data_IF_578958932939
#
_entry.id   IF_578958932939
#
_cell.length_a   1.000
_cell.length_b   1.000
_cell.length_c   1.000
_cell.angle_alpha   90.00
_cell.angle_beta   90.00
_cell.angle_gamma   90.00
#
_symmetry.space_group_name_H-M   'P 1'
#
loop_
_entity.id
_entity.type
_entity.pdbx_description
1 polymer ?
#
# COMPACT_ATOMS: atom_id res chain seq x y z
N UNK A 1 22.00 -18.86 -13.04
CA UNK A 1 22.09 -20.28 -11.73
C UNK A 1 22.08 -21.46 -12.29
N UNK A 2 23.02 -22.09 -12.44
CA UNK A 2 23.10 -23.02 -12.82
C UNK A 2 22.92 -24.24 -11.86
N UNK A 3 21.95 -25.60 -11.78
CA UNK A 3 22.04 -26.63 -10.84
C UNK A 3 21.43 -27.71 -11.81
N UNK A 4 20.74 -29.00 -11.43
CA UNK A 4 20.33 -29.62 -12.63
C UNK A 4 19.82 -29.26 -14.14
N UNK A 5 19.03 -28.01 -13.92
CA UNK A 5 19.24 -27.70 -15.43
C UNK A 5 19.50 -25.25 -15.17
N UNK A 6 19.55 -25.29 -16.30
CA UNK A 6 19.97 -23.54 -16.74
C UNK A 6 19.12 -22.91 -16.95
N UNK A 7 19.16 -22.22 -15.78
CA UNK A 7 17.75 -20.90 -15.89
C UNK A 7 18.50 -19.73 -15.84
N UNK A 8 18.02 -18.85 -17.43
CA UNK A 8 18.21 -17.68 -17.17
C UNK A 8 17.62 -16.18 -17.58
N UNK A 9 18.22 -16.00 -16.86
CA UNK A 9 16.71 -14.09 -16.71
C UNK A 9 17.23 -13.16 -17.19
N UNK A 10 16.94 -12.36 -18.29
CA UNK A 10 17.32 -11.17 -18.86
C UNK A 10 16.80 -9.79 -18.65
N UNK A 11 16.92 -9.06 -18.76
CA UNK A 11 16.85 -7.48 -18.63
C UNK A 11 16.55 -7.58 -17.23
N UNK A 12 17.50 -7.57 -16.22
CA UNK A 12 17.38 -7.31 -14.70
C UNK A 12 17.86 -6.37 -14.49
N UNK A 13 17.30 -5.38 -13.67
CA UNK A 13 17.91 -4.22 -13.41
C UNK A 13 18.18 -4.06 -11.65
N UNK A 14 19.13 -3.77 -11.17
CA UNK A 14 19.08 -3.39 -9.59
C UNK A 14 18.58 -1.93 -8.90
N UNK A 15 17.87 -2.18 -8.35
CA UNK A 15 17.67 -0.24 -7.52
C UNK A 15 16.37 -0.78 -6.56
N UNK A 16 15.66 0.16 -6.30
CA UNK A 16 14.95 0.41 -5.01
C UNK A 16 13.66 -0.16 -5.65
N UNK A 17 13.20 -1.03 -4.68
CA UNK A 17 11.93 -1.70 -5.25
C UNK A 17 10.97 -1.57 -3.78
N UNK A 18 9.58 -1.04 -4.00
CA UNK A 18 8.51 -0.59 -3.38
C UNK A 18 7.69 -1.46 -3.36
N UNK A 19 7.03 -1.91 -2.35
CA UNK A 19 5.20 -1.92 -2.81
C UNK A 19 4.22 -0.92 -2.41
N UNK A 20 3.24 -0.69 -3.08
CA UNK A 20 1.87 0.05 -3.45
C UNK A 20 1.24 -0.57 -3.25
N UNK A 21 0.52 -0.43 -2.15
CA UNK A 21 -0.87 -0.75 -1.37
C UNK A 21 -1.84 0.05 -0.47
N UNK A 22 -2.80 -0.80 -0.19
CA UNK A 22 -4.23 0.30 0.79
C UNK A 22 -5.32 -0.55 -0.35
N UNK A 23 -6.43 0.88 -0.35
CA UNK A 23 -7.18 0.76 -0.82
C UNK A 23 -7.57 1.50 -2.15
N UNK A 24 -9.11 1.87 -2.72
CA UNK A 24 -9.20 2.46 -3.62
C UNK A 24 -8.27 3.73 -4.32
N UNK A 25 -7.90 4.55 -3.41
CA UNK A 25 -7.23 6.02 -3.35
C UNK A 25 -5.61 5.72 -3.50
N UNK A 26 -5.16 3.90 -3.23
CA UNK A 26 -3.85 3.77 -4.19
C UNK A 26 -4.30 2.98 -5.21
N UNK A 27 -5.40 2.50 -5.45
CA UNK A 27 -5.51 1.64 -6.57
C UNK A 27 -6.04 2.29 -7.90
N UNK A 28 -6.05 3.86 -7.62
CA UNK A 28 -6.67 5.14 -8.66
C UNK A 28 -5.36 5.14 -9.46
N UNK A 29 -5.50 4.86 -10.75
CA UNK A 29 -5.37 4.69 -12.10
C UNK A 29 -4.79 5.76 -12.75
N UNK A 30 -3.37 6.04 -13.03
CA UNK A 30 -2.75 7.26 -13.47
C UNK A 30 -3.50 8.26 -14.36
N UNK A 31 -4.35 7.13 -15.21
CA UNK A 31 -5.44 8.23 -16.22
C UNK A 31 -6.07 8.38 -15.79
N UNK A 32 -6.89 8.26 -14.53
CA UNK A 32 -7.90 9.01 -13.96
C UNK A 32 -7.37 10.01 -13.04
N UNK A 33 -6.49 10.27 -12.80
CA UNK A 33 -5.49 11.34 -12.14
C UNK A 33 -5.75 12.47 -12.41
N UNK A 34 -5.54 13.91 -11.89
CA UNK A 34 -5.24 15.21 -12.23
C UNK A 34 -3.94 15.26 -13.71
N UNK A 35 -4.36 15.63 -14.85
CA UNK A 35 -3.98 15.89 -16.24
C UNK A 35 -3.21 14.24 -16.80
N UNK A 36 -4.55 13.29 -15.72
CA UNK A 36 -3.85 11.53 -16.47
C UNK A 36 -3.52 11.67 -17.77
N UNK A 37 -4.37 11.94 -18.80
CA UNK A 37 -3.45 12.11 -20.28
C UNK A 37 -2.15 12.04 -20.52
N UNK A 38 -2.01 13.60 -20.26
CA UNK A 38 -0.83 14.31 -20.45
C UNK A 38 0.68 13.52 -19.65
N UNK A 39 0.07 12.86 -18.63
CA UNK A 39 1.23 12.09 -17.54
C UNK A 39 1.59 10.73 -17.65
N UNK A 40 0.61 10.01 -18.78
CA UNK A 40 0.35 8.74 -19.31
C UNK A 40 1.35 8.67 -20.73
N UNK A 41 1.02 9.79 -21.76
CA UNK A 41 1.87 10.20 -22.81
C UNK A 41 3.48 10.55 -22.32
N UNK A 42 3.76 11.04 -21.35
CA UNK A 42 4.93 11.20 -20.91
C UNK A 42 5.26 10.39 -20.45
N UNK A 43 4.65 9.28 -19.79
CA UNK A 43 5.29 8.25 -19.26
C UNK A 43 6.21 7.00 -20.01
N UNK A 44 7.25 7.48 -20.29
CA UNK A 44 8.35 6.93 -20.92
C UNK A 44 10.11 6.88 -20.34
N UNK A 45 9.67 6.06 -19.15
CA UNK A 45 10.76 5.33 -17.85
C UNK A 45 11.00 4.19 -18.35
N UNK A 46 12.16 3.42 -19.09
CA UNK A 46 12.69 2.89 -19.49
C UNK A 46 13.62 2.18 -18.39
N UNK A 47 13.95 2.54 -16.94
CA UNK A 47 14.70 2.02 -15.77
C UNK A 47 13.33 2.17 -14.72
N UNK A 48 12.14 2.79 -14.65
CA UNK A 48 10.82 2.13 -13.59
C UNK A 48 10.46 1.24 -14.39
N UNK A 49 10.44 0.16 -13.29
CA UNK A 49 9.54 -1.22 -13.82
C UNK A 49 8.29 -1.46 -13.22
N UNK A 50 6.99 -1.70 -13.49
CA UNK A 50 5.61 -1.97 -12.91
C UNK A 50 5.18 -3.23 -12.35
N UNK A 51 4.71 -4.01 -11.77
CA UNK A 51 4.36 -4.59 -11.07
C UNK A 51 2.74 -4.57 -10.75
N UNK A 52 1.92 -5.14 -11.37
CA UNK A 52 0.53 -5.06 -10.56
C UNK A 52 0.21 -6.83 -10.44
N UNK A 53 -0.36 -7.11 -8.85
CA UNK A 53 -0.77 -8.56 -8.18
C UNK A 53 -1.87 -7.97 -9.13
N UNK A 54 -1.93 -9.17 -9.98
CA UNK A 54 -3.70 -9.31 -11.08
C UNK A 54 -4.99 -9.54 -9.96
N UNK A 55 -6.23 -9.24 -10.53
CA UNK A 55 -7.22 -9.45 -9.52
C UNK A 55 -7.35 -8.99 -7.99
N UNK A 56 -8.37 -9.06 -7.69
CA UNK A 56 -9.32 -8.79 -6.10
C UNK A 56 -9.22 -10.27 -5.71
N UNK A 57 -8.38 -10.81 -4.94
CA UNK A 57 -8.53 -12.05 -4.18
C UNK A 57 -8.20 -12.56 -2.95
N UNK A 58 -8.44 -13.37 -2.38
CA UNK A 58 -8.34 -14.03 -1.05
C UNK A 58 -7.89 -15.06 -0.82
N UNK A 59 -7.52 -15.53 0.18
CA UNK A 59 -7.17 -17.14 0.94
C UNK A 59 -7.59 -16.68 2.14
N UNK A 60 -7.69 -18.05 2.78
CA UNK A 60 -7.59 -18.49 4.27
C UNK A 60 -6.21 -18.71 4.38
N UNK A 61 -5.35 -19.23 3.53
CA UNK A 61 -3.94 -19.62 4.41
C UNK A 61 -3.03 -18.98 3.32
N UNK A 62 -1.94 -18.63 3.71
CA UNK A 62 -1.05 -18.17 3.18
C UNK A 62 -0.46 -18.58 1.32
N UNK A 63 -0.58 -18.12 0.07
CA UNK A 63 -0.41 -19.27 -0.72
C UNK A 63 0.88 -18.43 -1.29
N UNK A 64 1.41 -19.51 -1.97
CA UNK A 64 3.66 -19.63 -2.24
C UNK A 64 3.43 -19.13 -3.63
N UNK A 65 2.31 -18.97 -4.12
CA UNK A 65 2.30 -18.51 -5.77
C UNK A 65 1.24 -17.28 -5.77
N UNK A 66 2.47 -16.31 -6.71
CA UNK A 66 1.62 -15.26 -6.92
C UNK A 66 1.09 -14.97 -8.51
N UNK A 67 0.76 -14.26 -9.14
CA UNK A 67 0.49 -14.21 -10.26
C UNK A 67 0.82 -12.58 -10.66
N UNK A 68 1.37 -12.23 -12.02
CA UNK A 68 1.95 -10.85 -12.77
C UNK A 68 3.18 -11.24 -13.45
N UNK A 69 3.87 -9.71 -13.59
CA UNK A 69 4.53 -9.80 -14.77
C UNK A 69 4.92 -8.47 -14.63
N UNK A 70 6.31 -8.16 -14.55
CA UNK A 70 6.90 -7.02 -14.43
C UNK A 70 6.75 -6.40 -16.11
N UNK A 71 6.39 -5.11 -16.11
CA UNK A 71 6.31 -4.50 -17.33
C UNK A 71 7.65 -3.02 -17.47
N UNK A 72 7.67 -2.54 -18.20
CA UNK A 72 8.73 -1.41 -18.46
C UNK A 72 7.52 -0.35 -18.68
N UNK A 73 8.10 0.53 -17.55
CA UNK A 73 6.85 1.83 -17.40
C UNK A 73 7.09 2.58 -18.91
N UNK A 74 6.25 2.74 -19.89
CA UNK A 74 5.53 3.02 -20.66
C UNK A 74 4.20 3.69 -20.88
N UNK A 75 3.72 4.34 -21.39
CA UNK A 75 2.41 5.06 -21.87
C UNK A 75 1.23 4.06 -21.71
N UNK A 76 1.78 2.66 -22.14
CA UNK A 76 0.66 1.38 -22.14
C UNK A 76 0.28 0.40 -20.69
N UNK A 77 1.43 0.81 -19.84
CA UNK A 77 1.51 0.08 -18.60
C UNK A 77 1.21 0.84 -17.83
N UNK A 78 1.52 2.58 -17.89
CA UNK A 78 1.48 3.24 -16.58
C UNK A 78 0.10 3.77 -16.24
N UNK A 79 -0.84 3.61 -17.81
CA UNK A 79 -1.94 4.36 -17.64
C UNK A 79 -2.77 3.43 -16.98
N UNK A 80 -2.83 2.08 -16.47
CA UNK A 80 -3.58 1.43 -15.40
C UNK A 80 -3.12 1.25 -14.12
N UNK A 81 -1.97 1.77 -13.99
CA UNK A 81 -0.84 1.44 -12.85
C UNK A 81 -1.63 2.85 -12.02
N UNK A 82 -1.20 2.03 -10.58
CA UNK A 82 -1.42 3.25 -9.53
C UNK A 82 -0.65 4.80 -9.79
N UNK A 83 -1.59 5.98 -9.65
CA UNK A 83 -0.82 7.13 -9.67
C UNK A 83 -0.10 7.53 -8.64
N UNK A 84 -0.53 7.11 -7.35
CA UNK A 84 0.63 7.67 -6.30
C UNK A 84 1.83 7.10 -6.34
N UNK A 85 1.41 5.26 -6.77
CA UNK A 85 2.84 4.25 -7.11
C UNK A 85 3.93 4.79 -7.95
N UNK A 86 3.42 5.40 -9.17
CA UNK A 86 4.08 6.42 -10.27
C UNK A 86 4.46 7.35 -9.78
N UNK A 87 3.82 8.31 -9.47
CA UNK A 87 5.00 9.83 -9.07
C UNK A 87 5.66 9.86 -8.16
N UNK A 88 5.63 8.74 -6.88
CA UNK A 88 6.45 8.13 -5.79
C UNK A 88 7.61 7.85 -6.36
N UNK A 89 7.45 6.35 -7.29
CA UNK A 89 8.31 6.02 -8.07
C UNK A 89 9.28 6.70 -8.95
N UNK A 90 8.45 7.86 -9.89
CA UNK A 90 9.24 8.56 -11.03
C UNK A 90 9.94 9.68 -9.92
N UNK A 91 9.60 10.20 -9.04
CA UNK A 91 10.24 11.03 -7.75
C UNK A 91 11.60 10.32 -7.27
N UNK A 92 11.71 9.40 -6.85
CA UNK A 92 12.70 8.68 -6.32
C UNK A 92 13.51 8.25 -7.65
N UNK A 93 13.57 7.56 -8.59
CA UNK A 93 14.17 7.45 -9.90
C UNK A 93 14.54 8.86 -10.25
N UNK A 94 14.07 10.15 -10.55
CA UNK A 94 14.54 11.24 -10.33
C UNK A 94 15.51 11.77 -9.97
N UNK A 95 15.21 11.30 -8.39
CA UNK A 95 16.55 12.25 -7.26
C UNK A 95 17.77 11.29 -7.03
N UNK A 96 17.62 9.53 -7.06
CA UNK A 96 18.58 9.05 -6.66
C UNK A 96 19.27 8.33 -8.26
N UNK A 97 19.04 8.86 -9.06
CA UNK A 97 19.72 7.75 -10.60
C UNK A 97 19.26 6.46 -10.51
N UNK A 98 18.71 5.74 -9.46
CA UNK A 98 18.98 4.43 -9.58
C UNK A 98 17.67 3.58 -10.74
N UNK A 99 17.66 2.32 -10.85
CA UNK A 99 15.97 1.62 -11.46
C UNK A 99 15.44 1.76 -10.47
N UNK A 100 14.18 2.04 -10.58
CA UNK A 100 12.71 1.63 -9.89
C UNK A 100 11.93 0.74 -9.70
N UNK A 101 11.86 -0.43 -9.01
CA UNK A 101 10.34 -1.70 -9.05
C UNK A 101 9.28 -0.73 -8.40
N UNK A 102 7.93 -0.71 -8.75
CA UNK A 102 6.57 -0.63 -8.18
C UNK A 102 6.00 -1.90 -8.04
N UNK A 103 5.57 -2.20 -6.99
CA UNK A 103 4.78 -3.30 -7.01
C UNK A 103 3.25 -3.20 -6.38
N UNK A 104 2.01 -3.25 -7.95
CA UNK A 104 1.15 -2.38 -7.26
C UNK A 104 0.20 -3.86 -6.47
N UNK A 105 -0.31 -3.67 -4.77
CA UNK A 105 -0.90 -4.98 -4.53
C UNK A 105 -2.29 -3.67 -3.90
N UNK A 106 -3.13 -3.87 -4.13
CA UNK A 106 -4.38 -2.50 -3.55
C UNK A 106 -5.73 -3.00 -4.40
N UNK A 107 -7.11 -2.93 -2.97
CA UNK A 107 -8.09 -3.33 -3.50
C UNK A 107 -8.63 -2.29 -3.03
N UNK A 108 -9.58 -1.68 -3.79
CA UNK A 108 -10.55 -0.36 -3.24
C UNK A 108 -11.69 -1.11 -2.44
N UNK A 109 -12.09 0.13 -1.73
CA UNK A 109 -12.99 -0.44 -0.67
C UNK A 109 -12.91 -1.18 0.58
N UNK A 110 -11.37 -1.92 0.54
CA UNK A 110 -10.93 -3.02 1.76
C UNK A 110 -10.73 -1.90 3.13
N UNK A 111 -10.86 -2.98 4.63
CA UNK A 111 -10.00 -2.41 5.45
C UNK A 111 -9.39 -2.53 5.76
N UNK A 112 -8.53 -2.35 6.69
CA UNK A 112 -6.89 -3.11 6.80
C UNK A 112 -6.57 -4.13 7.60
N UNK A 113 -8.11 -4.84 8.16
CA UNK A 113 -7.82 -5.74 8.62
C UNK A 113 -6.92 -7.07 7.50
N UNK A 114 -7.84 -7.12 6.32
CA UNK A 114 -7.49 -8.55 5.53
C UNK A 114 -6.45 -8.26 5.12
N UNK A 115 -5.32 -7.01 5.35
CA UNK A 115 -4.12 -7.01 5.01
C UNK A 115 -2.92 -7.03 5.80
N UNK A 116 -3.74 -7.45 6.91
CA UNK A 116 -2.61 -7.98 8.54
C UNK A 116 -2.04 -9.02 8.21
N UNK A 117 -1.22 -9.60 8.27
CA UNK A 117 -0.78 -11.15 8.54
C UNK A 117 -0.84 -11.61 10.24
N UNK A 118 -1.86 -12.90 10.08
CA UNK A 118 -1.81 -13.75 11.60
C UNK A 118 -0.58 -12.60 12.30
N UNK A 119 1.06 -13.20 12.40
CA UNK A 119 2.02 -12.57 13.02
C UNK A 119 1.59 -11.18 13.84
N UNK A 120 1.12 -10.62 13.00
CA UNK A 120 1.28 -9.05 12.72
C UNK A 120 0.21 -8.52 14.25
N UNK A 121 -1.22 -9.70 13.48
CA UNK A 121 -1.83 -9.46 14.84
C UNK A 121 -1.96 -10.34 16.59
N UNK A 122 -1.15 -11.03 16.23
CA UNK A 122 -0.17 -11.67 17.72
C UNK A 122 0.95 -10.37 18.66
N UNK A 123 0.97 -9.93 17.68
CA UNK A 123 2.21 -8.64 17.86
C UNK A 123 1.54 -7.76 18.72
N UNK A 124 -0.13 -7.52 18.79
CA UNK A 124 -0.94 -6.55 19.67
C UNK A 124 -1.80 -7.01 20.40
N UNK A 125 -1.83 -6.88 21.94
CA UNK A 125 -2.49 -7.78 22.44
C UNK A 125 -3.97 -6.98 22.28
N UNK A 126 -4.10 -5.74 21.68
CA UNK A 126 -5.77 -5.41 21.67
C UNK A 126 -6.59 -5.87 20.30
N UNK A 127 -6.14 -7.12 19.64
CA UNK A 127 -6.00 -7.71 18.11
C UNK A 127 -6.40 -9.16 18.31
N UNK A 128 -5.87 -9.34 19.95
CA UNK A 128 -6.15 -10.75 20.18
C UNK A 128 -7.49 -11.66 19.75
N UNK A 129 -8.57 -11.16 19.37
CA UNK A 129 -9.55 -11.96 19.25
C UNK A 129 -9.55 -12.17 17.49
N UNK A 130 -8.60 -10.93 17.03
CA UNK A 130 -8.54 -11.20 15.41
C UNK A 130 -7.63 -12.32 14.80
N UNK A 131 -6.17 -12.13 16.45
CA UNK A 131 -5.40 -12.94 15.81
C UNK A 131 -6.28 -14.39 15.76
N UNK A 132 -6.71 -15.23 17.13
CA UNK A 132 -7.82 -15.84 17.37
C UNK A 132 -8.68 -16.57 16.42
N UNK A 133 -9.09 -15.63 15.52
CA UNK A 133 -10.15 -15.87 14.36
C UNK A 133 -8.94 -16.27 13.32
N UNK A 134 -8.15 -15.51 12.65
CA UNK A 134 -7.49 -15.80 11.64
C UNK A 134 -6.40 -17.24 12.01
N UNK A 135 -6.25 -17.46 13.27
CA UNK A 135 -5.65 -19.01 13.76
C UNK A 135 -6.77 -20.45 13.67
N UNK A 136 -7.57 -19.75 13.02
CA UNK A 136 -9.05 -20.99 13.30
C UNK A 136 -8.75 -21.39 11.90
N UNK A 137 -8.32 -20.65 10.98
CA UNK A 137 -8.39 -20.56 9.48
C UNK A 137 -7.72 -22.24 8.61
N UNK A 138 -8.40 -23.08 8.00
CA UNK A 138 -8.13 -24.19 7.22
C UNK A 138 -8.47 -23.73 6.17
N UNK A 139 -7.70 -24.59 5.23
CA UNK A 139 -7.96 -24.70 3.94
C UNK A 139 -9.51 -24.32 3.02
N UNK A 140 -10.11 -25.02 3.83
CA UNK A 140 -11.91 -25.04 3.27
C UNK A 140 -12.16 -23.58 4.06
N UNK A 141 -11.80 -23.49 5.03
CA UNK A 141 -12.39 -21.98 5.23
C UNK A 141 -12.84 -20.83 4.30
N UNK A 142 -14.02 -20.36 4.11
CA UNK A 142 -14.56 -19.49 3.07
C UNK A 142 -14.25 -18.38 3.71
N UNK A 143 -13.54 -17.06 2.89
CA UNK A 143 -13.33 -16.35 3.19
C UNK A 143 -13.53 -14.93 2.22
N UNK A 144 -13.45 -13.77 2.34
CA UNK A 144 -13.84 -12.60 1.36
C UNK A 144 -12.66 -11.60 1.64
N UNK A 145 -13.10 -10.23 0.80
CA UNK A 145 -12.45 -9.21 0.99
C UNK A 145 -12.17 -8.29 2.35
N UNK A 146 -13.30 -8.71 3.09
CA UNK A 146 -13.37 -8.31 4.38
C UNK A 146 -12.64 -9.39 5.04
N UNK A 147 -12.90 -10.56 5.70
CA UNK A 147 -12.04 -11.17 6.17
C UNK A 147 -10.40 -11.04 6.26
N UNK A 148 -10.12 -10.73 8.16
CA UNK A 148 -8.66 -10.74 8.47
C UNK A 148 -7.91 -11.96 7.31
N UNK A 149 -6.95 -10.86 7.71
CA UNK A 149 -5.47 -12.18 6.59
C UNK A 149 -5.95 -12.32 5.46
N UNK A 150 -7.06 -12.12 4.87
CA UNK A 150 -7.60 -13.18 3.71
C UNK A 150 -6.48 -12.44 2.45
N UNK A 151 -6.66 -11.02 2.60
CA UNK A 151 -6.20 -10.52 1.20
C UNK A 151 -4.36 -10.50 1.20
N UNK A 152 -4.02 -10.23 2.60
CA UNK A 152 -2.49 -10.44 2.70
C UNK A 152 -2.32 -11.95 1.92
N UNK A 153 -2.79 -12.75 2.64
CA UNK A 153 -2.80 -14.17 2.31
C UNK A 153 -2.74 -14.81 0.76
N UNK A 154 -3.42 -13.77 -0.14
CA UNK A 154 -3.15 -14.08 -1.74
C UNK A 154 -2.80 -12.82 -2.30
N UNK A 155 -2.62 -11.74 -1.86
CA UNK A 155 -2.21 -10.91 -2.75
C UNK A 155 -0.69 -10.00 -2.14
N UNK A 156 -0.30 -10.21 -0.90
CA UNK A 156 0.99 -9.74 -0.71
C UNK A 156 2.32 -11.21 -0.30
N UNK A 157 1.35 -11.79 0.37
CA UNK A 157 2.08 -13.39 0.58
C UNK A 157 3.19 -13.49 -0.18
N UNK A 158 2.71 -14.13 -1.70
CA UNK A 158 4.02 -14.27 -2.66
C UNK A 158 4.51 -13.66 -3.11
N UNK A 159 4.65 -12.40 -2.38
CA UNK A 159 5.63 -11.51 -2.82
C UNK A 159 6.48 -11.13 -1.61
N UNK A 160 6.63 -12.15 -0.20
CA UNK A 160 7.60 -12.09 0.56
C UNK A 160 9.06 -12.49 0.18
N UNK A 161 9.15 -13.17 -1.15
CA UNK A 161 10.20 -13.32 -1.36
C UNK A 161 11.46 -12.40 -1.97
N UNK A 162 10.54 -11.14 -2.61
CA UNK A 162 11.28 -10.26 -3.06
C UNK A 162 12.24 -9.27 -2.20
N UNK A 163 13.35 -9.19 -2.22
CA UNK A 163 13.51 -7.83 -1.72
C UNK A 163 13.19 -6.50 -1.88
N UNK A 164 12.27 -5.99 -0.71
CA UNK A 164 11.63 -4.65 -1.03
C UNK A 164 12.40 -3.78 -0.06
N UNK A 165 12.49 -2.55 -0.50
CA UNK A 165 13.16 -1.47 0.76
C UNK A 165 12.08 -0.72 1.43
N UNK A 166 10.87 -0.30 1.15
CA UNK A 166 9.40 -0.56 1.77
C UNK A 166 7.98 -0.69 1.11
N UNK A 167 7.42 -0.31 1.77
CA UNK A 167 6.22 0.14 1.59
C UNK A 167 5.85 1.46 1.71
N UNK A 168 4.35 1.57 0.38
CA UNK A 168 3.91 2.76 0.47
C UNK A 168 2.24 2.25 0.87
N UNK A 169 1.37 3.20 1.76
CA UNK A 169 0.25 2.53 1.80
C UNK A 169 -0.75 3.62 2.08
N UNK A 170 -1.82 3.77 1.19
CA UNK A 170 -2.92 4.72 0.87
C UNK A 170 -4.73 4.12 1.60
N UNK A 171 -4.52 3.86 2.48
CA UNK A 171 -6.02 3.67 2.81
C UNK A 171 -6.37 3.49 4.44
N UNK A 172 -7.65 3.81 4.73
CA UNK A 172 -8.08 4.19 5.96
C UNK A 172 -9.89 4.71 6.16
N UNK A 173 -10.30 4.96 4.60
CA UNK A 173 -11.53 5.34 4.62
C UNK A 173 -13.02 4.25 4.83
N UNK A 174 -12.29 3.12 4.51
CA UNK A 174 -13.32 2.20 5.01
C UNK A 174 -13.00 1.56 6.90
N UNK A 175 -12.26 2.73 7.51
CA UNK A 175 -12.24 2.22 8.86
C UNK A 175 -12.84 3.63 9.42
N UNK A 176 -12.93 4.66 8.68
CA UNK A 176 -13.05 6.09 8.98
C UNK A 176 -13.89 6.22 10.24
N UNK A 177 -14.77 5.10 11.49
CA UNK A 177 -15.26 5.63 12.37
C UNK A 177 -14.57 4.70 13.84
N UNK A 178 -13.32 4.42 13.31
CA UNK A 178 -12.83 3.21 14.16
C UNK A 178 -12.14 4.38 15.04
N UNK A 179 -10.87 5.12 15.15
CA UNK A 179 -10.28 5.94 15.76
C UNK A 179 -9.07 5.18 16.11
N UNK A 180 -8.69 4.98 17.53
CA UNK A 180 -8.38 4.42 18.14
C UNK A 180 -7.38 2.98 17.72
N UNK A 181 -8.44 2.26 17.68
CA UNK A 181 -8.90 0.80 16.85
C UNK A 181 -7.76 0.97 15.68
N UNK A 182 -7.77 1.74 14.99
CA UNK A 182 -7.22 1.99 13.53
C UNK A 182 -5.52 2.23 14.13
N UNK A 183 -5.28 2.61 14.88
CA UNK A 183 -3.76 2.59 15.32
C UNK A 183 -3.17 1.44 15.85
N UNK A 184 -3.81 0.66 16.49
CA UNK A 184 -3.14 -0.63 17.06
C UNK A 184 -3.09 -1.76 15.51
N UNK A 185 -4.36 -1.28 14.95
CA UNK A 185 -4.26 -2.35 13.39
C UNK A 185 -2.86 -1.70 12.49
N UNK A 186 -3.02 -0.64 12.63
CA UNK A 186 -1.89 -0.01 12.26
C UNK A 186 0.08 -0.75 12.46
N UNK A 187 0.14 -1.14 13.75
CA UNK A 187 1.25 -1.44 14.43
C UNK A 187 1.38 -2.98 14.19
N UNK A 188 -0.09 -3.66 13.98
CA UNK A 188 -0.20 -4.56 13.90
C UNK A 188 0.42 -5.03 12.11
N UNK A 189 0.03 -4.28 11.18
CA UNK A 189 0.45 -4.04 9.31
C UNK A 189 1.52 -3.86 9.53
N UNK A 190 2.45 -3.05 10.25
CA UNK A 190 4.05 -3.02 10.07
C UNK A 190 4.54 -3.68 10.39
N UNK A 191 4.61 -3.68 11.68
CA UNK A 191 5.21 -5.43 12.85
C UNK A 191 5.18 -6.44 11.43
N UNK A 192 3.50 -7.11 11.57
CA UNK A 192 3.88 -8.25 10.67
C UNK A 192 4.11 -8.38 8.81
N UNK A 193 4.02 -7.33 8.28
CA UNK A 193 5.19 -7.06 6.67
C UNK A 193 6.15 -7.41 7.31
N UNK A 194 6.90 -6.15 8.43
CA UNK A 194 8.26 -6.25 8.59
C UNK A 194 8.98 -7.74 8.89
N UNK A 195 8.20 -8.61 9.39
CA UNK A 195 8.36 -10.24 9.74
C UNK A 195 8.24 -11.12 8.94
N UNK A 196 7.52 -10.76 7.89
CA UNK A 196 6.67 -11.41 6.56
C UNK A 196 7.90 -11.31 5.97
N UNK A 197 8.50 -10.01 5.35
CA UNK A 197 9.35 -9.74 4.46
C UNK A 197 11.09 -9.98 4.82
N UNK A 198 10.87 -10.50 6.43
CA UNK A 198 12.44 -10.96 6.89
C UNK A 198 12.84 -9.70 7.01
N UNK A 199 12.49 -8.30 7.06
CA UNK A 199 13.34 -7.02 6.96
C UNK A 199 12.53 -6.22 8.41
N UNK A 200 13.23 -6.19 8.95
CA UNK A 200 12.86 -5.35 10.45
C UNK A 200 12.88 -3.65 10.45
N UNK A 201 13.95 -3.61 9.43
CA UNK A 201 13.92 -2.17 8.96
C UNK A 201 12.95 -1.43 7.55
N UNK A 202 11.95 -2.33 7.15
CA UNK A 202 10.96 -2.05 6.13
C UNK A 202 10.62 -0.73 6.21
N UNK A 203 11.15 0.06 5.53
CA UNK A 203 10.25 2.09 5.31
C UNK A 203 8.98 1.37 5.49
N UNK A 204 7.89 2.17 6.31
CA UNK A 204 6.55 2.00 5.54
C UNK A 204 6.13 3.01 5.85
N UNK A 205 5.60 4.00 4.71
CA UNK A 205 4.68 5.20 4.89
C UNK A 205 3.83 5.82 4.27
N UNK A 206 2.63 6.30 5.17
CA UNK A 206 1.46 6.45 4.41
C UNK A 206 0.91 7.71 4.41
N UNK A 207 -0.44 7.85 3.76
CA UNK A 207 -1.09 9.03 3.34
C UNK A 207 -1.92 9.14 4.77
N UNK A 208 -2.12 10.39 5.28
CA UNK A 208 -3.06 10.65 6.46
C UNK A 208 -4.71 10.96 5.52
N UNK A 209 -5.60 10.47 5.81
CA UNK A 209 -7.27 10.76 5.08
C UNK A 209 -7.10 12.51 4.67
N UNK A 210 -7.46 12.61 3.37
CA UNK A 210 -8.00 13.82 2.82
C UNK A 210 -9.04 14.47 3.74
N UNK A 211 -10.20 15.44 3.30
CA UNK A 211 -10.56 15.90 4.22
C UNK A 211 -11.80 15.89 3.18
N UNK A 212 -13.00 14.94 3.28
CA UNK A 212 -14.26 14.54 3.02
C UNK A 212 -15.47 14.88 3.73
N UNK A 213 -16.51 15.02 2.97
CA UNK A 213 -17.82 15.34 3.34
C UNK A 213 -17.72 17.44 3.46
N UNK A 214 -19.38 17.89 3.98
CA UNK A 214 -19.48 19.20 4.78
C UNK A 214 -18.82 19.03 5.73
N UNK A 215 -18.75 21.08 6.27
CA UNK A 215 -18.36 21.25 7.22
C UNK A 215 -19.31 20.38 8.96
N UNK A 216 -18.73 19.88 9.35
CA UNK A 216 -19.32 19.68 10.75
C UNK A 216 -19.83 21.28 11.60
N UNK A 217 -20.38 21.83 11.89
CA UNK A 217 -20.87 23.02 12.79
C UNK A 217 -20.89 22.79 13.77
N UNK A 218 -21.61 21.48 14.62
CA UNK A 218 -21.39 21.17 15.99
C UNK A 218 -20.55 20.55 16.46
N UNK A 219 -20.28 20.74 17.66
CA UNK A 219 -18.82 20.42 18.10
C UNK A 219 -18.76 19.41 18.67
N UNK A 220 -19.84 19.05 19.13
CA UNK A 220 -20.02 17.28 19.84
C UNK A 220 -20.62 15.88 18.18
N UNK A 221 -20.02 14.79 17.83
CA UNK A 221 -20.51 14.05 16.92
C UNK A 221 -20.01 14.38 15.61
N UNK A 222 -19.91 13.37 14.52
CA UNK A 222 -19.34 13.74 13.42
C UNK A 222 -17.75 13.28 13.14
N UNK A 223 -17.26 13.00 14.16
CA UNK A 223 -15.91 12.96 14.27
C UNK A 223 -15.06 11.69 13.53
N UNK A 224 -15.74 10.86 13.06
CA UNK A 224 -14.82 9.81 13.12
C UNK A 224 -13.74 9.97 12.13
N UNK A 225 -14.07 10.83 11.21
CA UNK A 225 -12.80 11.11 9.96
C UNK A 225 -11.78 11.71 10.73
N UNK A 226 -11.91 12.42 11.80
CA UNK A 226 -10.55 13.38 12.31
C UNK A 226 -10.01 12.17 13.32
N UNK A 227 -10.82 10.92 14.30
CA UNK A 227 -10.30 10.37 14.74
C UNK A 227 -9.40 9.20 14.42
N UNK A 228 -9.84 9.50 12.87
CA UNK A 228 -9.01 8.30 11.82
C UNK A 228 -7.66 8.45 12.34
N UNK A 229 -8.06 9.92 11.81
CA UNK A 229 -6.82 10.66 11.10
C UNK A 229 -5.34 10.61 12.62
N UNK A 230 -6.08 10.97 13.39
CA UNK A 230 -5.52 11.25 14.86
C UNK A 230 -4.66 9.67 14.78
N UNK A 231 -5.29 8.47 15.04
CA UNK A 231 -4.68 7.16 15.02
C UNK A 231 -4.01 7.10 13.87
N UNK A 232 -3.98 7.75 12.78
CA UNK A 232 -3.22 7.91 11.74
C UNK A 232 -1.53 8.69 12.48
N UNK A 233 -1.38 9.68 12.71
CA UNK A 233 -0.37 10.07 13.56
C UNK A 233 -0.06 9.74 14.44
N UNK A 234 -0.93 9.17 15.68
CA UNK A 234 -0.26 8.36 16.59
C UNK A 234 0.27 7.27 16.21
N UNK A 235 0.36 6.41 15.05
CA UNK A 235 1.07 5.45 14.40
C UNK A 235 2.33 5.57 13.98
N UNK A 236 3.01 7.49 14.14
CA UNK A 236 4.12 7.73 13.82
C UNK A 236 5.11 7.50 14.77
N UNK A 237 4.73 6.80 15.73
CA UNK A 237 5.62 6.30 16.89
C UNK A 237 6.51 4.86 16.32
N UNK A 238 5.67 3.98 15.61
CA UNK A 238 6.31 3.07 14.78
C UNK A 238 7.70 3.61 14.18
N UNK A 239 8.72 3.53 14.65
CA UNK A 239 10.06 3.26 14.17
C UNK A 239 10.26 3.19 12.92
N UNK A 240 10.87 4.16 11.84
CA UNK A 240 10.88 3.35 9.68
C UNK A 240 9.62 4.13 9.68
N UNK A 241 8.74 4.74 10.29
CA UNK A 241 7.70 5.17 9.44
C UNK A 241 7.90 6.99 8.99
N UNK A 242 6.49 7.05 8.17
CA UNK A 242 6.45 8.69 7.87
C UNK A 242 4.88 8.41 7.40
N UNK A 243 4.22 10.05 7.36
CA UNK A 243 3.28 10.24 6.42
C UNK A 243 2.96 11.21 5.81
N UNK A 244 2.47 11.15 4.79
CA UNK A 244 2.35 12.71 3.89
C UNK A 244 0.93 12.70 3.86
N UNK A 245 1.03 14.18 5.01
CA UNK A 245 -0.48 14.65 5.23
C UNK A 245 -0.96 15.82 3.60
N UNK A 246 -2.50 15.05 3.44
CA UNK A 246 -3.12 15.86 2.72
C UNK A 246 -4.20 16.82 2.79
N UNK A 247 -4.74 16.94 3.83
CA UNK A 247 -5.82 17.65 3.90
C UNK A 247 -6.00 19.11 3.52
N UNK A 248 -5.31 19.49 2.52
CA UNK A 248 -5.04 20.59 1.65
C UNK A 248 -5.80 20.03 0.17
N UNK A 249 -5.48 18.87 0.31
CA UNK A 249 -5.68 17.96 -1.69
C UNK A 249 -7.19 17.61 -1.54
N UNK A 250 -7.93 17.19 -0.99
CA UNK A 250 -9.39 17.16 -0.82
C UNK A 250 -10.37 17.79 -0.83
N UNK A 251 -10.92 16.59 -1.49
CA UNK A 251 -12.89 17.90 -1.42
C UNK A 251 -13.80 17.42 -0.84
N UNK A 252 -14.89 18.30 -0.37
CA UNK A 252 -16.04 17.77 0.80
C UNK A 252 -16.79 17.01 -0.27
N UNK A 253 -17.01 16.33 -1.47
CA UNK A 253 -18.18 15.56 -2.24
C UNK A 253 -17.14 14.79 -3.29
N UNK A 254 -15.96 14.82 -2.74
CA UNK A 254 -15.18 13.64 -3.40
C UNK A 254 -14.16 13.06 -2.57
N UNK A 255 -14.16 11.20 -2.36
CA UNK A 255 -13.66 10.55 -1.49
C UNK A 255 -12.19 10.63 -2.38
N UNK A 256 -12.06 10.86 -3.21
CA UNK A 256 -11.31 9.95 -4.37
C UNK A 256 -9.96 11.50 -5.14
N UNK A 257 -9.44 12.28 -3.97
CA UNK A 257 -8.48 13.01 -4.61
C UNK A 257 -7.99 12.91 -6.14
N UNK A 258 -8.22 13.70 -6.70
CA UNK A 258 -7.05 13.67 -8.37
C UNK A 258 -5.90 14.15 -8.18
N UNK A 259 -5.86 14.70 -7.45
CA UNK A 259 -4.21 14.97 -7.29
C UNK A 259 -3.64 14.49 -6.39
N UNK A 260 -3.21 12.84 -7.65
CA UNK A 260 -2.56 11.97 -6.92
C UNK A 260 -0.85 12.82 -7.24
N UNK A 261 -0.53 13.27 -7.73
CA UNK A 261 0.82 13.94 -7.63
C UNK A 261 1.49 14.47 -6.63
N UNK A 262 1.02 15.39 -5.87
CA UNK A 262 1.30 15.74 -4.97
C UNK A 262 1.35 14.70 -3.82
N UNK A 263 0.51 13.75 -3.78
CA UNK A 263 0.47 12.04 -2.66
C UNK A 263 1.76 11.68 -2.74
N UNK A 264 2.32 11.07 -4.05
CA UNK A 264 3.11 10.81 -4.41
C UNK A 264 4.40 11.43 -4.37
N UNK A 265 4.51 12.80 -4.69
CA UNK A 265 5.67 13.72 -4.16
C UNK A 265 6.19 13.57 -2.52
N UNK A 266 4.89 13.70 -1.86
CA UNK A 266 4.90 13.57 -0.44
C UNK A 266 5.35 12.22 0.04
N UNK A 267 5.09 11.76 -0.44
CA UNK A 267 5.49 10.22 0.17
C UNK A 267 6.98 10.06 -0.48
N UNK A 268 7.28 9.92 -1.46
CA UNK A 268 8.94 10.40 -1.93
C UNK A 268 10.04 11.17 -1.11
N UNK A 269 9.64 11.98 -0.29
CA UNK A 269 10.36 12.95 0.59
C UNK A 269 10.72 12.39 1.81
N UNK A 270 9.80 11.47 2.75
CA UNK A 270 9.56 10.23 3.17
C UNK A 270 11.13 9.30 2.89
N UNK A 271 10.99 8.77 2.00
CA UNK A 271 11.93 7.73 1.07
C UNK A 271 12.87 8.31 0.97
N UNK A 272 13.02 9.74 0.79
CA UNK A 272 14.40 10.10 0.57
C UNK A 272 14.76 10.76 1.13
N UNK A 273 14.44 11.47 2.32
CA UNK A 273 14.87 11.50 3.83
C UNK A 273 15.53 10.07 4.53
N UNK A 274 15.10 9.45 4.49
CA UNK A 274 15.27 8.35 5.35
C UNK A 274 16.47 7.20 4.08
N UNK A 275 16.39 7.17 2.84
CA UNK A 275 17.31 6.36 2.69
C UNK A 275 18.61 7.16 2.14
#
# INVERSE_FOLDING_TARGET
VEGANRITLDNILVGEVWICSGQSNMEWRLIQGMKGKEEVAAAKHPEIRLFDVPGHTTSPLPREKGAGSWKVCNPRAAGGFSAVGYFFGRRLHKELGVPVGLVGSNWGGTRIEPWVTQAGFESVPELSGLAYQVKQYQATTRVGGGSPSAIYNSMVHPLTPLAMRGGIWYQGESNGNEGISYYHKKHALVNGWRKAFQNKDLAFYWVQLANFQGENRKPVGGDGWAKLREAQVRALDISGTGMAVITDIGAANDIHPRNKQDVGWRLAQWALHQT
#
